data_IF_959520438725
#
_entry.id   IF_959520438725
#
_cell.length_a   1.000
_cell.length_b   1.000
_cell.length_c   1.000
_cell.angle_alpha   90.00
_cell.angle_beta   90.00
_cell.angle_gamma   90.00
#
_symmetry.space_group_name_H-M   'P 1'
#
loop_
_entity.id
_entity.type
_entity.pdbx_description
1 polymer ?
#
# COMPACT_ATOMS: atom_id res chain seq x y z
N UNK A 1 -27.26 50.88 -34.29
CA UNK A 1 -28.72 50.29 -33.57
C UNK A 1 -28.65 48.38 -33.94
N UNK A 2 -29.17 47.73 -35.19
CA UNK A 2 -29.18 46.29 -35.51
C UNK A 2 -27.87 45.63 -35.80
N UNK A 3 -26.61 46.61 -36.06
CA UNK A 3 -25.14 46.60 -36.73
C UNK A 3 -24.55 46.13 -35.27
N UNK A 4 -24.67 46.99 -33.94
CA UNK A 4 -23.94 47.12 -32.76
C UNK A 4 -24.34 45.53 -32.00
N UNK A 5 -25.92 45.58 -32.16
CA UNK A 5 -26.88 43.93 -31.45
C UNK A 5 -25.79 42.28 -32.12
N UNK A 6 -25.53 42.95 -33.34
CA UNK A 6 -25.22 41.72 -34.10
C UNK A 6 -23.90 41.36 -33.81
N UNK A 7 -22.94 42.75 -33.58
CA UNK A 7 -21.66 43.13 -32.88
C UNK A 7 -21.42 41.93 -31.46
N UNK A 8 -22.02 42.20 -31.00
CA UNK A 8 -22.15 42.08 -29.30
C UNK A 8 -22.54 40.91 -29.04
N UNK A 9 -23.55 40.20 -30.01
CA UNK A 9 -24.31 38.61 -29.53
C UNK A 9 -22.54 38.01 -30.23
N UNK A 10 -21.91 38.15 -31.48
CA UNK A 10 -20.50 37.63 -32.13
C UNK A 10 -19.51 37.60 -30.79
N UNK A 11 -19.38 38.56 -30.18
CA UNK A 11 -18.49 38.83 -29.16
C UNK A 11 -18.80 37.99 -27.97
N UNK A 12 -20.09 37.93 -27.71
CA UNK A 12 -20.35 37.05 -26.49
C UNK A 12 -20.32 35.49 -27.23
N UNK A 13 -20.83 35.44 -28.18
CA UNK A 13 -20.05 33.80 -28.84
C UNK A 13 -18.70 33.63 -28.62
N UNK A 14 -17.86 34.50 -29.46
CA UNK A 14 -16.63 34.86 -29.05
C UNK A 14 -15.52 34.12 -27.70
N UNK A 15 -16.41 34.99 -26.75
CA UNK A 15 -15.89 34.70 -25.61
C UNK A 15 -16.19 33.64 -24.98
N UNK A 16 -17.68 33.01 -25.10
CA UNK A 16 -17.93 31.74 -24.51
C UNK A 16 -17.51 30.24 -25.41
N UNK A 17 -17.21 30.82 -26.39
CA UNK A 17 -16.28 29.60 -26.96
C UNK A 17 -14.34 29.72 -26.18
N UNK A 18 -13.85 30.83 -26.48
CA UNK A 18 -12.82 30.77 -25.38
C UNK A 18 -12.85 29.90 -24.05
N UNK A 19 -13.83 30.55 -23.02
CA UNK A 19 -14.07 30.11 -22.09
C UNK A 19 -14.28 28.75 -22.09
N UNK A 20 -14.61 28.27 -23.09
CA UNK A 20 -15.00 26.89 -23.11
C UNK A 20 -13.79 26.13 -23.38
N UNK A 21 -13.04 27.01 -24.36
CA UNK A 21 -11.12 25.88 -24.68
C UNK A 21 -10.57 26.11 -23.44
N UNK A 22 -10.48 27.03 -22.32
CA UNK A 22 -9.73 27.26 -21.50
C UNK A 22 -10.19 26.18 -20.31
N UNK A 23 -12.04 26.22 -20.11
CA UNK A 23 -11.94 25.28 -19.30
C UNK A 23 -11.52 23.52 -19.51
N UNK A 24 -11.96 23.27 -20.77
CA UNK A 24 -11.32 21.87 -21.55
C UNK A 24 -9.89 21.64 -21.22
N UNK A 25 -8.94 22.49 -21.45
CA UNK A 25 -7.73 22.82 -21.04
C UNK A 25 -7.12 22.53 -19.46
N UNK A 26 -8.33 23.33 -18.13
CA UNK A 26 -8.17 22.67 -17.17
C UNK A 26 -8.52 21.84 -16.84
N UNK A 27 -9.85 21.22 -17.48
CA UNK A 27 -9.86 20.13 -17.01
C UNK A 27 -8.88 18.60 -17.60
N UNK A 28 -8.44 18.90 -18.50
CA UNK A 28 -7.02 18.05 -18.99
C UNK A 28 -6.24 17.87 -18.14
N UNK A 29 -5.68 19.52 -17.99
CA UNK A 29 -4.03 19.60 -16.94
C UNK A 29 -4.47 18.89 -15.39
N UNK A 30 -5.90 18.97 -15.29
CA UNK A 30 -6.39 18.66 -13.91
C UNK A 30 -6.33 16.60 -13.59
N UNK A 31 -7.06 16.07 -14.63
CA UNK A 31 -6.84 14.68 -15.14
C UNK A 31 -5.01 14.48 -15.35
N UNK A 32 -4.56 14.81 -16.15
CA UNK A 32 -2.72 14.55 -15.63
C UNK A 32 -2.27 14.57 -14.75
N UNK A 33 -2.62 15.69 -14.02
CA UNK A 33 -2.09 15.88 -12.94
C UNK A 33 -2.59 14.76 -11.61
N UNK A 34 -3.84 14.32 -11.79
CA UNK A 34 -4.30 13.32 -10.80
C UNK A 34 -3.31 12.27 -11.55
N UNK A 35 -3.68 11.93 -12.93
CA UNK A 35 -3.12 10.97 -13.21
C UNK A 35 -1.11 10.00 -13.30
N UNK A 36 -0.78 10.79 -12.02
CA UNK A 36 0.59 10.66 -11.53
C UNK A 36 0.52 10.73 -10.09
N UNK A 37 -0.94 10.76 -9.42
CA UNK A 37 -0.89 10.29 -7.88
C UNK A 37 -0.50 8.58 -7.49
N UNK A 38 0.16 8.39 -6.84
CA UNK A 38 0.13 6.83 -6.27
C UNK A 38 -1.03 5.90 -5.79
N UNK A 39 -1.36 5.31 -5.38
CA UNK A 39 -2.21 4.54 -4.63
C UNK A 39 -1.29 4.45 -3.00
N UNK A 40 -0.41 4.60 -3.13
CA UNK A 40 0.67 4.66 -1.84
C UNK A 40 0.71 6.36 -1.44
N UNK A 41 0.42 6.88 -1.66
CA UNK A 41 0.48 8.42 -1.76
C UNK A 41 -0.90 8.91 -1.12
N UNK A 42 -1.58 8.17 -1.91
CA UNK A 42 -3.45 7.95 -1.24
C UNK A 42 -3.51 7.53 0.03
N UNK A 43 -3.19 6.53 -0.20
CA UNK A 43 -2.69 5.45 1.74
C UNK A 43 -1.62 6.27 2.90
N UNK A 44 -0.89 7.23 1.99
CA UNK A 44 0.29 8.16 3.01
C UNK A 44 -0.89 9.00 3.62
N UNK A 45 -1.53 9.58 2.78
CA UNK A 45 -2.85 10.77 3.12
C UNK A 45 -4.34 10.28 3.94
N UNK A 46 -3.30 9.01 4.16
CA UNK A 46 -4.48 7.96 5.12
C UNK A 46 -4.18 7.64 6.65
N UNK A 47 -2.81 7.46 6.58
CA UNK A 47 -2.09 6.95 7.74
C UNK A 47 -3.06 7.89 8.76
N UNK A 48 -2.97 6.81 9.87
CA UNK A 48 -3.46 7.13 11.47
C UNK A 48 -5.22 6.86 10.77
N UNK A 49 -5.76 6.16 9.95
CA UNK A 49 -7.35 5.62 10.21
C UNK A 49 -7.33 4.66 9.58
N UNK A 50 -8.36 4.40 9.25
CA UNK A 50 -9.33 2.64 9.74
C UNK A 50 -9.14 2.40 7.73
N UNK A 51 -8.88 1.23 7.60
CA UNK A 51 -8.64 1.29 6.49
C UNK A 51 -8.86 -0.15 6.03
N UNK A 52 -9.24 -0.79 4.91
CA UNK A 52 -9.74 -2.20 4.53
C UNK A 52 -9.27 -2.20 3.36
N UNK A 53 -8.00 -2.94 2.76
CA UNK A 53 -7.27 -3.81 2.31
C UNK A 53 -7.63 -4.85 1.60
N UNK A 54 -8.65 -4.86 0.30
CA UNK A 54 -8.98 -6.04 -0.50
C UNK A 54 -7.49 -6.75 -1.54
N UNK A 55 -7.02 -7.88 -0.90
CA UNK A 55 -6.35 -8.93 -1.78
C UNK A 55 -6.93 -10.13 -1.99
N UNK A 56 -6.18 -10.63 -3.14
CA UNK A 56 -6.47 -11.87 -3.70
C UNK A 56 -6.82 -13.25 -2.93
N UNK A 57 -6.33 -13.28 -1.68
CA UNK A 57 -6.57 -14.16 -0.52
C UNK A 57 -7.65 -13.47 0.97
N UNK A 58 -8.20 -12.32 0.45
CA UNK A 58 -9.32 -12.29 1.09
C UNK A 58 -8.71 -10.33 1.49
N UNK A 59 -9.50 -10.10 2.89
CA UNK A 59 -9.75 -8.42 3.31
C UNK A 59 -8.35 -8.54 4.08
N UNK A 60 -8.00 -7.06 4.74
CA UNK A 60 -7.05 -7.35 5.68
C UNK A 60 -7.62 -5.42 6.36
N UNK A 61 -8.10 -5.37 7.34
CA UNK A 61 -8.68 -4.59 7.76
C UNK A 61 -7.47 -4.37 9.50
N UNK A 62 -7.43 -2.78 9.34
CA UNK A 62 -6.98 -2.36 10.61
C UNK A 62 -6.36 -0.52 10.14
N UNK A 63 -5.63 -0.29 10.97
CA UNK A 63 -5.35 1.15 11.35
C UNK A 63 -4.25 1.50 10.57
N UNK A 64 -3.73 2.32 9.74
CA UNK A 64 -2.73 2.29 8.51
C UNK A 64 -1.84 3.26 9.57
N UNK A 65 -0.60 2.60 9.69
CA UNK A 65 0.31 3.10 11.16
C UNK A 65 1.52 3.38 9.66
N UNK A 66 1.57 2.89 9.13
CA UNK A 66 2.50 3.02 7.44
C UNK A 66 2.66 2.76 6.29
N UNK A 67 3.60 3.59 5.44
CA UNK A 67 3.57 3.36 3.79
C UNK A 67 4.65 3.33 3.17
N UNK A 68 5.65 2.25 3.05
CA UNK A 68 6.48 2.33 2.30
C UNK A 68 6.63 2.57 0.55
N UNK A 69 7.50 2.13 -0.02
CA UNK A 69 7.80 2.20 -1.16
C UNK A 69 6.46 0.94 -2.19
N UNK A 70 6.45 -0.33 -1.45
CA UNK A 70 5.84 -1.26 -2.17
C UNK A 70 5.20 -2.36 -0.86
N UNK A 71 4.71 -1.39 -0.01
CA UNK A 71 4.86 -2.28 1.70
C UNK A 71 3.29 -1.17 2.18
N UNK A 72 2.61 -1.88 3.54
CA UNK A 72 1.39 -1.13 3.97
C UNK A 72 1.75 -1.82 5.32
N UNK A 73 1.78 -1.07 6.44
CA UNK A 73 1.62 -1.74 8.18
C UNK A 73 0.73 -1.12 8.19
N UNK A 74 -0.12 -1.93 8.46
CA UNK A 74 -1.80 -1.93 9.15
C UNK A 74 -1.20 -2.80 10.64
N UNK A 75 -2.08 -2.43 12.14
CA UNK A 75 -2.05 -2.80 13.09
C UNK A 75 -3.84 -3.17 13.39
N UNK A 76 -4.42 -4.25 13.44
CA UNK A 76 -5.50 -5.17 13.38
C UNK A 76 -6.15 -4.41 14.59
N UNK A 77 -7.43 -5.56 14.84
CA UNK A 77 -7.95 -4.86 15.59
C UNK A 77 -7.65 -5.81 17.31
N UNK A 78 -6.75 -6.81 17.10
CA UNK A 78 -6.06 -7.46 18.09
C UNK A 78 -4.72 -6.70 18.21
N UNK A 79 -4.50 -5.38 17.70
CA UNK A 79 -3.28 -4.91 18.01
C UNK A 79 -1.73 -5.78 17.32
N UNK A 80 -2.54 -6.33 16.36
CA UNK A 80 -1.12 -6.98 15.81
C UNK A 80 -0.97 -6.41 14.45
N UNK A 81 0.46 -6.28 14.32
CA UNK A 81 1.39 -5.63 13.14
C UNK A 81 1.25 -7.00 11.98
N UNK A 82 0.60 -6.14 10.79
CA UNK A 82 -0.16 -6.37 9.96
C UNK A 82 0.79 -6.01 8.53
N UNK A 83 2.10 -6.25 8.09
CA UNK A 83 2.94 -6.16 6.99
C UNK A 83 2.32 -6.23 5.43
N UNK A 84 1.57 -5.59 4.59
CA UNK A 84 0.79 -6.05 3.69
C UNK A 84 2.28 -6.02 2.37
N UNK A 85 2.22 -6.65 1.68
CA UNK A 85 2.69 -6.26 0.50
C UNK A 85 1.78 -5.75 -0.66
N UNK A 86 2.13 -4.13 -0.85
CA UNK A 86 1.41 -3.25 -1.71
C UNK A 86 1.18 -3.72 -3.05
N UNK A 87 1.86 -4.38 -4.07
CA UNK A 87 1.53 -5.30 -4.88
C UNK A 87 0.62 -6.19 -5.12
N UNK A 88 0.09 -6.80 -4.21
CA UNK A 88 -0.76 -8.00 -3.74
C UNK A 88 -2.39 -7.28 -3.53
N UNK A 89 -2.52 -5.65 -3.32
CA UNK A 89 -3.54 -4.66 -2.91
C UNK A 89 -4.31 -4.46 -4.25
N UNK A 90 -5.54 -4.83 -4.09
CA UNK A 90 -6.34 -4.56 -5.20
C UNK A 90 -7.45 -3.80 -5.23
N UNK A 91 -7.75 -3.32 -3.91
CA UNK A 91 -8.59 -2.42 -3.62
C UNK A 91 -8.25 -1.59 -2.53
N UNK A 92 -8.84 -0.43 -2.39
CA UNK A 92 -9.08 0.10 -0.50
C UNK A 92 -9.82 0.86 -0.30
N UNK A 93 -10.27 0.82 1.00
CA UNK A 93 -11.21 1.34 1.45
C UNK A 93 -11.04 2.04 2.60
N UNK A 94 -11.61 2.73 2.98
CA UNK A 94 -11.62 3.86 4.32
C UNK A 94 -10.45 4.73 3.79
N UNK A 95 -10.47 5.58 2.77
CA UNK A 95 -9.54 6.29 2.58
C UNK A 95 -10.25 7.51 2.43
N UNK A 96 -9.73 8.94 2.80
CA UNK A 96 -9.44 10.44 3.00
C UNK A 96 -9.82 11.13 1.61
N UNK A 97 -10.44 11.64 1.55
CA UNK A 97 -9.99 13.10 0.41
C UNK A 97 -8.44 13.21 0.37
N UNK A 98 -7.78 13.18 1.50
CA UNK A 98 -6.33 13.82 1.46
C UNK A 98 -5.46 13.22 0.51
N UNK A 99 -4.43 13.17 0.17
CA UNK A 99 -3.40 13.13 -0.98
C UNK A 99 -2.60 13.39 -0.31
N UNK A 100 -1.21 12.38 0.37
CA UNK A 100 0.35 13.34 0.55
C UNK A 100 0.62 13.89 -0.44
N UNK A 101 1.59 14.85 -1.01
CA UNK A 101 2.36 14.88 -1.55
C UNK A 101 3.32 14.01 -1.54
N UNK A 102 3.55 13.87 -3.03
CA UNK A 102 4.53 12.76 -3.80
C UNK A 102 5.70 12.90 -2.89
N UNK A 103 6.32 11.81 -2.70
CA UNK A 103 7.67 11.91 -1.39
C UNK A 103 8.55 11.99 -2.51
N UNK A 104 9.44 12.86 -2.51
CA UNK A 104 10.32 13.22 -3.20
C UNK A 104 11.22 12.00 -3.76
N UNK A 105 11.13 11.07 -4.02
CA UNK A 105 12.18 9.58 -4.48
C UNK A 105 13.03 9.74 -4.41
N UNK A 106 13.67 9.96 -3.09
CA UNK A 106 14.90 9.72 -3.01
C UNK A 106 15.74 8.47 -3.00
N UNK A 107 17.20 7.99 -2.87
CA UNK A 107 17.55 6.89 -2.92
C UNK A 107 17.21 6.24 -1.73
N UNK A 108 17.20 6.91 -0.56
CA UNK A 108 16.60 6.46 0.76
C UNK A 108 15.48 6.24 0.95
N UNK A 109 14.47 6.64 0.22
CA UNK A 109 12.82 6.18 0.25
C UNK A 109 12.86 4.72 -0.57
N UNK A 110 13.18 4.32 -1.35
CA UNK A 110 13.50 3.36 -2.11
C UNK A 110 14.36 2.14 -1.76
N UNK A 111 15.37 2.49 -0.37
CA UNK A 111 15.98 1.34 0.14
C UNK A 111 14.86 1.27 1.58
N UNK A 112 13.74 1.71 1.86
CA UNK A 112 12.86 1.19 2.89
C UNK A 112 11.73 0.53 1.71
N UNK A 113 11.82 -0.98 1.31
CA UNK A 113 11.18 -1.90 0.44
C UNK A 113 10.76 -2.65 1.13
N UNK A 114 9.73 -3.20 0.97
CA UNK A 114 8.98 -4.63 1.18
C UNK A 114 10.49 -5.54 2.07
N UNK A 115 11.15 -5.96 1.11
CA UNK A 115 12.67 -6.47 1.60
C UNK A 115 13.01 -6.26 3.11
N UNK A 116 13.27 -4.88 2.72
CA UNK A 116 13.62 -4.33 4.03
C UNK A 116 12.83 -4.29 5.11
N UNK A 117 11.66 -4.06 4.99
CA UNK A 117 10.44 -4.57 6.19
C UNK A 117 10.75 -5.89 6.45
N UNK A 118 10.68 -6.60 5.51
CA UNK A 118 11.01 -8.22 6.40
C UNK A 118 12.36 -8.46 7.18
N UNK A 119 12.91 -7.75 6.08
CA UNK A 119 14.56 -8.06 7.29
C UNK A 119 14.76 -7.31 8.46
N UNK A 120 13.67 -6.50 8.73
CA UNK A 120 13.57 -6.15 10.33
C UNK A 120 12.85 -7.48 10.98
N UNK A 121 11.54 -7.26 10.68
CA UNK A 121 11.33 -8.88 11.65
C UNK A 121 11.97 -10.53 11.57
N UNK A 122 12.52 -10.70 11.05
CA UNK A 122 13.40 -11.19 10.59
C UNK A 122 14.56 -11.12 11.36
N UNK A 123 15.17 -10.27 11.75
CA UNK A 123 16.43 -9.55 12.89
C UNK A 123 15.58 -9.56 13.97
N UNK A 124 14.58 -9.50 14.41
CA UNK A 124 13.23 -9.42 16.14
C UNK A 124 12.73 -10.99 15.94
N UNK A 125 13.31 -12.02 14.91
CA UNK A 125 13.05 -13.29 15.02
C UNK A 125 11.63 -13.20 15.76
N UNK A 126 10.88 -12.56 15.28
CA UNK A 126 9.13 -12.54 15.50
C UNK A 126 8.55 -13.86 14.60
N UNK A 127 7.78 -14.56 16.05
CA UNK A 127 6.59 -15.64 15.66
C UNK A 127 5.41 -14.59 14.47
N UNK A 128 5.41 -15.22 13.62
CA UNK A 128 4.58 -14.40 12.23
C UNK A 128 3.16 -15.51 11.89
N UNK A 129 2.65 -15.13 11.08
CA UNK A 129 1.56 -15.66 9.71
C UNK A 129 1.92 -15.36 8.78
N UNK A 130 2.39 -15.98 8.21
CA UNK A 130 2.67 -15.46 6.31
C UNK A 130 1.45 -16.42 5.81
N UNK A 131 0.93 -15.63 5.26
CA UNK A 131 -0.46 -14.86 4.31
C UNK A 131 0.11 -15.35 2.54
N UNK A 132 -0.37 -16.33 1.73
CA UNK A 132 0.05 -16.27 0.21
C UNK A 132 -1.34 -15.73 -0.97
N UNK A 133 -0.81 -15.75 -1.91
CA UNK A 133 -1.33 -15.08 -2.68
C UNK A 133 -2.79 -15.92 -2.66
N UNK A 134 -2.25 -17.54 -2.86
CA UNK A 134 -3.21 -18.85 -3.40
C UNK A 134 -4.34 -18.53 -1.68
N UNK A 135 -4.10 -17.74 -0.97
CA UNK A 135 -4.38 -18.12 0.15
C UNK A 135 -4.10 -18.81 1.15
N UNK A 136 -3.19 -19.26 1.28
CA UNK A 136 -2.04 -20.48 2.01
C UNK A 136 -2.15 -19.82 3.38
N UNK A 137 -1.58 -19.84 4.46
CA UNK A 137 -1.10 -19.57 5.98
C UNK A 137 -0.22 -19.96 6.29
N UNK A 138 0.88 -19.72 6.34
CA UNK A 138 2.41 -20.54 6.78
C UNK A 138 2.46 -19.47 8.07
N UNK A 139 2.83 -20.63 9.45
CA UNK A 139 3.12 -20.28 10.28
C UNK A 139 4.64 -20.44 10.78
N UNK A 140 5.15 -19.62 11.52
CA UNK A 140 6.65 -19.51 12.40
C UNK A 140 7.73 -18.53 12.21
N UNK A 141 8.86 -18.34 11.40
CA UNK A 141 9.81 -17.73 12.11
C UNK A 141 10.65 -17.41 11.00
N UNK A 142 10.89 -15.79 10.29
CA UNK A 142 11.67 -15.78 9.21
C UNK A 142 13.20 -15.88 9.90
N UNK A 143 13.81 -16.86 8.96
CA UNK A 143 15.52 -17.52 8.96
C UNK A 143 16.29 -16.36 8.43
N UNK A 144 16.05 -16.15 7.11
CA UNK A 144 16.78 -15.47 6.29
C UNK A 144 15.68 -14.82 5.18
N UNK A 145 16.28 -13.70 4.42
CA UNK A 145 15.64 -12.61 3.24
C UNK A 145 16.58 -12.66 2.31
N UNK A 146 16.52 -13.30 1.19
CA UNK A 146 17.13 -13.74 -0.12
C UNK A 146 17.10 -12.02 -1.15
N UNK A 147 17.48 -12.51 -2.45
CA UNK A 147 16.68 -11.54 -3.22
C UNK A 147 15.68 -11.40 -4.05
N UNK A 148 15.04 -12.30 -3.51
CA UNK A 148 13.36 -12.49 -3.93
C UNK A 148 12.41 -13.18 -3.16
N UNK A 149 13.33 -13.66 -1.96
CA UNK A 149 12.30 -14.87 -1.44
C UNK A 149 13.08 -14.26 0.32
N UNK A 150 12.26 -15.01 1.21
CA UNK A 150 12.74 -15.44 2.12
C UNK A 150 12.34 -17.02 2.89
N UNK A 151 13.10 -17.54 3.77
CA UNK A 151 13.01 -18.31 3.91
C UNK A 151 12.41 -18.50 5.73
N UNK A 152 11.14 -18.96 5.80
CA UNK A 152 10.39 -19.63 7.26
C UNK A 152 10.76 -20.37 7.40
N UNK A 153 10.96 -20.61 8.62
CA UNK A 153 11.12 -22.16 9.38
C UNK A 153 9.79 -22.20 9.97
N UNK A 154 9.17 -22.89 10.05
CA UNK A 154 7.72 -23.80 10.05
C UNK A 154 7.61 -24.59 11.64
N UNK A 155 6.75 -23.75 12.46
CA UNK A 155 6.46 -24.10 13.65
C UNK A 155 4.96 -23.29 14.36
N UNK A 156 4.35 -23.99 15.12
CA UNK A 156 3.67 -22.75 15.74
C UNK A 156 4.20 -22.18 16.64
N UNK A 157 3.26 -21.27 16.14
CA UNK A 157 3.07 -19.38 16.75
C UNK A 157 3.40 -19.24 18.18
N UNK A 158 2.43 -19.93 18.87
CA UNK A 158 2.61 -19.72 20.64
C UNK A 158 3.95 -20.89 20.78
N UNK A 159 4.73 -21.37 20.33
CA UNK A 159 6.47 -22.02 20.57
C UNK A 159 7.32 -20.83 19.91
N UNK A 160 8.23 -20.79 21.06
CA UNK A 160 9.70 -19.88 20.39
C UNK A 160 10.60 -21.12 19.08
N UNK A 161 10.70 -20.82 18.34
CA UNK A 161 11.36 -21.45 17.71
C UNK A 161 12.88 -22.08 17.72
N UNK A 162 12.86 -23.67 17.79
CA UNK A 162 13.59 -24.34 18.24
C UNK A 162 13.64 -25.53 17.39
N UNK A 163 14.81 -26.12 16.86
CA UNK A 163 14.91 -26.88 15.55
C UNK A 163 14.11 -27.96 16.64
N UNK A 164 13.94 -28.51 17.69
CA UNK A 164 13.18 -29.67 18.09
C UNK A 164 11.75 -29.57 17.00
N UNK A 165 11.23 -28.23 17.54
CA UNK A 165 9.47 -27.88 16.92
C UNK A 165 9.77 -27.41 15.26
N UNK A 166 10.44 -27.06 14.63
CA UNK A 166 10.85 -26.61 13.29
C UNK A 166 10.14 -28.14 12.35
N UNK A 167 8.99 -27.96 11.84
CA UNK A 167 8.10 -29.34 11.08
C UNK A 167 8.34 -29.35 9.48
N UNK A 168 9.49 -27.74 9.37
CA UNK A 168 9.97 -27.67 8.09
C UNK A 168 10.49 -26.27 8.00
N UNK A 169 11.33 -26.64 6.40
CA UNK A 169 11.83 -24.99 5.93
C UNK A 169 10.76 -24.66 4.42
N UNK A 170 10.50 -23.41 4.57
CA UNK A 170 9.98 -23.38 2.96
C UNK A 170 10.36 -22.05 2.73
N UNK A 171 11.26 -21.92 0.98
CA UNK A 171 11.72 -20.57 0.77
C UNK A 171 9.96 -19.95 0.32
N UNK A 172 9.40 -18.58 0.49
CA UNK A 172 8.59 -17.88 0.20
C UNK A 172 8.90 -17.38 -0.85
N UNK A 173 8.36 -17.10 -2.08
CA UNK A 173 8.78 -15.48 -3.01
C UNK A 173 8.30 -14.63 -2.85
N UNK A 174 8.19 -13.45 -2.69
CA UNK A 174 8.15 -12.13 -1.95
C UNK A 174 6.81 -11.80 -3.18
N UNK A 175 6.96 -12.26 -4.21
CA UNK A 175 5.60 -12.15 -5.52
C UNK A 175 4.96 -12.33 -5.03
N UNK A 176 4.66 -13.61 -4.13
CA UNK A 176 3.51 -14.46 -3.87
C UNK A 176 3.43 -14.19 -2.50
N UNK A 177 3.31 -13.28 -1.80
CA UNK A 177 3.60 -12.69 -0.34
C UNK A 177 2.47 -11.85 -0.20
N UNK A 178 1.47 -11.75 0.10
CA UNK A 178 0.19 -10.72 0.52
C UNK A 178 0.84 -10.37 1.82
N UNK A 179 0.98 -11.02 3.35
CA UNK A 179 0.91 -10.48 4.47
C UNK A 179 1.68 -11.13 5.24
N UNK A 180 2.98 -10.42 5.93
CA UNK A 180 2.99 -10.86 7.11
C UNK A 180 1.99 -10.23 8.33
N UNK A 181 1.89 -11.26 9.17
CA UNK A 181 0.97 -10.64 10.52
C UNK A 181 1.64 -11.36 11.82
N UNK A 182 2.24 -10.58 12.64
CA UNK A 182 2.69 -10.81 13.99
C UNK A 182 1.50 -11.75 15.05
N UNK A 183 2.28 -12.67 15.77
CA UNK A 183 1.57 -13.68 16.21
C UNK A 183 0.89 -13.25 17.82
N UNK A 184 2.15 -12.25 18.57
CA UNK A 184 1.31 -11.31 19.44
C UNK A 184 0.91 -9.99 19.02
N UNK A 185 0.53 -9.35 19.78
CA UNK A 185 0.78 -7.77 19.78
C UNK A 185 2.18 -6.86 19.58
N UNK A 186 1.80 -5.92 18.84
CA UNK A 186 2.66 -5.17 18.64
C UNK A 186 2.77 -4.49 19.93
N UNK A 187 4.64 -4.55 20.19
CA UNK A 187 5.33 -3.90 21.30
C UNK A 187 5.33 -2.55 20.57
N UNK A 188 4.39 -1.68 21.64
CA UNK A 188 4.41 0.07 21.72
C UNK A 188 5.51 0.76 21.93
#
# INVERSE_FOLDING_TARGET
MRWEQLFADLEAQMAEQEAAVDQADEASRARAEHGRVRLADRLRGATGQEVSLSCGAGELAGRLVDVGVDWVLLVDQQHREVLVALGAVRAVSGLTAVTAAAAAEGAVDRALDLRRAVRALARDRAALHCLLADGAVLAGTVDRVGADFLELAEHPVDEPRRRAVVTGVRAVSLGALVALRTAGPALG
#
